data_IF_026897572400
#
_entry.id   IF_026897572400
#
_cell.length_a   1.000
_cell.length_b   1.000
_cell.length_c   1.000
_cell.angle_alpha   90.00
_cell.angle_beta   90.00
_cell.angle_gamma   90.00
#
_symmetry.space_group_name_H-M   'P 1'
#
loop_
_entity.id
_entity.type
_entity.pdbx_description
1 polymer ?
#
# COMPACT_ATOMS: atom_id res chain seq x y z
N UNK A 1 22.55 10.45 -4.69
CA UNK A 1 21.88 9.83 -4.41
C UNK A 1 21.09 9.34 -5.47
N UNK A 2 21.07 9.96 -7.05
CA UNK A 2 19.81 9.76 -7.83
C UNK A 2 20.09 9.18 -8.98
N UNK A 3 21.79 9.24 -9.30
CA UNK A 3 22.25 8.80 -10.13
C UNK A 3 22.09 9.47 -11.50
N UNK A 4 21.91 8.69 -13.00
CA UNK A 4 21.77 9.76 -14.23
C UNK A 4 20.07 9.44 -14.08
N UNK A 5 19.64 10.33 -14.90
CA UNK A 5 17.97 10.13 -14.82
C UNK A 5 17.40 9.47 -15.52
N UNK A 6 15.94 8.91 -15.29
CA UNK A 6 15.48 7.02 -15.58
C UNK A 6 15.06 7.66 -17.06
N UNK A 7 15.39 6.29 -17.71
CA UNK A 7 14.57 6.67 -19.18
C UNK A 7 13.58 6.00 -19.62
N UNK A 8 12.76 6.03 -20.27
CA UNK A 8 11.46 5.80 -20.70
C UNK A 8 11.06 4.50 -19.88
N UNK A 9 9.81 4.41 -19.21
CA UNK A 9 9.63 2.79 -18.30
C UNK A 9 10.33 2.54 -17.27
N UNK A 10 11.49 3.17 -17.10
CA UNK A 10 12.38 3.11 -15.92
C UNK A 10 12.07 3.41 -14.88
N UNK A 11 11.74 2.64 -13.30
CA UNK A 11 11.31 3.26 -12.15
C UNK A 11 12.70 2.89 -11.17
N UNK A 12 12.47 3.46 -10.08
CA UNK A 12 13.56 3.28 -9.21
C UNK A 12 12.51 2.40 -7.56
N UNK A 13 13.19 1.21 -7.16
CA UNK A 13 12.70 0.65 -6.31
C UNK A 13 13.39 0.76 -4.86
N UNK A 14 12.77 1.02 -3.85
CA UNK A 14 13.89 1.09 -2.42
C UNK A 14 13.58 -0.59 -2.25
N UNK A 15 15.04 -0.78 -1.72
CA UNK A 15 14.86 -1.97 -0.99
C UNK A 15 15.01 -1.54 0.59
N UNK A 16 13.94 -1.61 1.63
CA UNK A 16 13.73 -1.19 2.94
C UNK A 16 14.85 -1.97 3.33
N UNK A 17 15.40 -2.05 4.52
CA UNK A 17 16.42 -2.95 5.03
C UNK A 17 15.37 -3.24 6.50
N UNK A 18 15.47 -4.36 7.25
CA UNK A 18 15.61 -5.31 8.43
C UNK A 18 15.48 -4.28 9.56
N UNK A 19 14.55 -4.29 10.22
CA UNK A 19 15.01 -3.30 11.41
C UNK A 19 13.65 -3.55 12.31
N UNK A 20 14.04 -2.89 13.94
CA UNK A 20 13.21 -3.12 14.73
C UNK A 20 12.83 -1.17 14.82
N UNK A 21 11.76 -0.82 15.96
CA UNK A 21 11.87 0.51 16.72
C UNK A 21 12.81 0.83 17.10
N UNK A 22 13.09 1.86 16.54
CA UNK A 22 14.63 2.78 17.11
C UNK A 22 15.58 2.32 16.34
N UNK A 23 15.87 1.63 15.52
CA UNK A 23 16.52 1.41 14.56
C UNK A 23 16.68 2.08 13.26
N UNK A 24 18.03 2.68 13.26
CA UNK A 24 18.33 3.61 12.02
C UNK A 24 17.39 3.18 10.73
N UNK A 25 16.96 3.57 9.76
CA UNK A 25 16.05 3.96 8.73
C UNK A 25 17.48 3.43 7.37
N UNK A 26 17.48 1.98 7.07
CA UNK A 26 18.65 1.97 5.71
C UNK A 26 17.84 1.73 4.57
N UNK A 27 18.48 2.12 3.69
CA UNK A 27 18.15 1.44 2.09
C UNK A 27 18.46 1.60 1.09
N UNK A 28 18.13 0.93 0.15
CA UNK A 28 18.60 1.08 -1.19
C UNK A 28 17.73 1.27 -2.40
N UNK A 29 18.51 2.04 -3.94
CA UNK A 29 17.57 2.34 -4.61
C UNK A 29 18.25 1.47 -5.64
N UNK A 30 17.32 0.52 -6.80
CA UNK A 30 17.64 -0.09 -7.42
C UNK A 30 17.21 0.38 -8.71
N UNK A 31 17.51 1.26 -9.70
CA UNK A 31 16.65 1.35 -11.25
C UNK A 31 16.29 -0.44 -11.50
N UNK A 32 15.04 -0.10 -12.14
CA UNK A 32 14.65 -1.52 -13.10
C UNK A 32 13.47 -0.84 -14.19
N UNK A 33 13.43 -1.54 -14.79
CA UNK A 33 12.33 -1.56 -15.96
C UNK A 33 10.80 -1.48 -15.26
N UNK A 34 10.07 -1.53 -15.50
CA UNK A 34 8.31 -1.19 -15.12
C UNK A 34 8.22 -2.41 -16.49
N UNK A 35 7.93 -3.73 -15.30
CA UNK A 35 6.77 -4.41 -16.09
C UNK A 35 5.96 -5.17 -14.90
N UNK A 36 4.85 -6.08 -15.96
CA UNK A 36 3.91 -6.67 -14.73
C UNK A 36 4.34 -7.87 -14.04
N UNK A 37 5.79 -8.65 -14.48
CA UNK A 37 6.08 -9.34 -13.87
C UNK A 37 7.12 -8.91 -12.36
N UNK A 38 7.30 -7.95 -12.13
CA UNK A 38 7.84 -7.09 -11.07
C UNK A 38 7.59 -7.15 -10.20
N UNK A 39 8.14 -7.60 -9.45
CA UNK A 39 8.18 -8.07 -7.66
C UNK A 39 7.77 -6.88 -6.34
N UNK A 40 7.46 -5.86 -6.06
CA UNK A 40 7.62 -4.38 -5.10
C UNK A 40 5.91 -4.56 -5.03
N UNK A 41 6.05 -3.65 -3.67
CA UNK A 41 5.20 -2.92 -3.24
C UNK A 41 4.61 -1.68 -3.47
N UNK A 42 3.75 -0.88 -3.19
CA UNK A 42 3.60 0.61 -3.25
C UNK A 42 3.43 0.87 -2.35
N UNK A 43 3.90 2.25 -1.50
CA UNK A 43 3.35 2.96 -0.72
C UNK A 43 2.21 4.37 -0.54
N UNK A 44 1.39 3.96 -0.37
CA UNK A 44 -0.28 5.56 -0.46
C UNK A 44 -0.18 5.76 0.80
N UNK A 45 0.37 6.50 1.28
CA UNK A 45 0.59 8.08 2.65
C UNK A 45 0.56 9.18 2.14
N UNK A 46 0.14 9.93 3.22
CA UNK A 46 -0.17 11.33 3.57
C UNK A 46 0.95 12.07 3.57
N UNK A 47 1.36 12.86 2.34
CA UNK A 47 2.97 13.95 1.96
C UNK A 47 2.67 14.96 3.26
N UNK A 48 1.59 15.24 3.64
CA UNK A 48 1.72 15.86 5.12
C UNK A 48 3.21 16.80 5.46
N UNK A 49 3.05 17.81 5.69
CA UNK A 49 4.41 18.26 6.16
C UNK A 49 4.08 18.21 7.64
N UNK A 50 3.79 17.48 8.46
CA UNK A 50 3.93 17.21 9.81
C UNK A 50 5.55 17.82 10.19
N UNK A 51 5.65 18.51 11.17
CA UNK A 51 6.28 19.56 11.75
C UNK A 51 7.92 18.90 11.83
N UNK A 52 8.80 18.44 10.75
CA UNK A 52 10.04 18.06 10.97
C UNK A 52 10.11 17.12 10.28
N UNK A 53 11.55 17.24 9.55
CA UNK A 53 12.53 15.83 8.89
C UNK A 53 13.15 15.07 9.40
N UNK A 54 12.96 13.68 9.60
CA UNK A 54 13.47 12.65 9.84
C UNK A 54 14.64 12.67 9.00
N UNK A 55 16.10 11.80 8.74
CA UNK A 55 17.45 11.58 8.25
C UNK A 55 17.10 9.91 8.37
N UNK A 56 17.19 9.44 7.05
CA UNK A 56 17.53 7.79 6.33
C UNK A 56 18.83 8.00 5.98
N UNK A 57 19.48 6.41 5.91
CA UNK A 57 20.20 6.33 4.88
C UNK A 57 20.38 5.70 3.68
N UNK A 58 19.94 6.42 2.86
CA UNK A 58 19.73 5.76 1.35
C UNK A 58 21.11 5.70 0.55
N UNK A 59 21.20 4.55 -0.48
CA UNK A 59 22.51 4.35 -0.66
C UNK A 59 23.75 4.90 0.02
N UNK A 60 24.21 4.69 1.46
CA UNK A 60 24.88 5.22 2.43
C UNK A 60 25.27 6.52 2.37
N UNK A 61 24.28 6.95 1.93
CA UNK A 61 23.81 8.53 1.88
C UNK A 61 23.20 9.13 2.81
N UNK A 62 23.23 10.44 3.88
CA UNK A 62 22.05 10.85 4.60
C UNK A 62 21.23 11.55 3.51
N UNK A 63 19.40 11.24 3.63
CA UNK A 63 18.37 11.74 2.89
C UNK A 63 17.38 11.73 4.13
N UNK A 64 17.00 13.14 3.41
CA UNK A 64 15.65 13.82 4.77
C UNK A 64 14.79 13.68 4.22
N UNK A 65 13.62 13.23 5.00
CA UNK A 65 12.32 12.46 4.85
C UNK A 65 11.38 13.38 5.42
N UNK A 66 10.09 13.70 5.31
CA UNK A 66 9.27 13.60 6.59
C UNK A 66 8.63 13.27 7.72
N UNK A 67 8.55 13.23 8.97
CA UNK A 67 8.40 12.50 9.74
C UNK A 67 7.19 11.37 9.37
N UNK A 68 6.29 11.86 9.39
CA UNK A 68 5.55 11.15 8.78
C UNK A 68 5.69 9.65 7.88
N UNK A 69 6.48 9.71 6.71
CA UNK A 69 6.93 8.90 5.96
C UNK A 69 7.93 8.25 6.80
N UNK A 70 8.61 8.91 7.66
CA UNK A 70 9.59 7.91 8.91
C UNK A 70 9.08 6.94 9.27
N UNK A 71 7.88 7.63 9.65
CA UNK A 71 6.65 6.43 10.94
C UNK A 71 6.34 5.09 10.03
N UNK A 72 5.62 5.64 8.69
CA UNK A 72 5.40 4.94 8.00
C UNK A 72 6.44 3.91 7.48
N UNK A 73 7.71 4.36 7.31
CA UNK A 73 8.98 2.80 6.92
C UNK A 73 8.92 2.46 8.33
N UNK A 74 9.50 3.26 9.40
CA UNK A 74 9.72 2.22 10.88
C UNK A 74 8.30 0.79 10.81
N UNK A 75 7.52 1.86 10.62
CA UNK A 75 5.95 0.71 10.78
C UNK A 75 6.10 -0.66 9.81
N UNK A 76 6.57 -0.32 8.65
CA UNK A 76 6.76 -1.58 7.47
C UNK A 76 7.81 -2.37 7.80
N UNK A 77 8.94 -2.09 8.40
CA UNK A 77 10.19 -2.51 8.34
C UNK A 77 9.83 -4.30 8.63
N UNK A 78 10.26 -5.05 8.36
CA UNK A 78 10.25 -6.77 8.91
C UNK A 78 11.64 -6.49 9.91
N UNK A 79 11.29 -7.51 11.00
CA UNK A 79 12.60 -8.06 12.21
C UNK A 79 13.66 -8.22 11.40
N UNK A 80 13.99 -9.05 10.64
CA UNK A 80 15.08 -9.55 9.72
C UNK A 80 14.87 -9.84 7.91
N UNK A 81 13.81 -9.28 7.40
CA UNK A 81 13.63 -9.42 6.18
C UNK A 81 13.38 -7.91 5.23
N UNK A 82 14.72 -7.75 4.49
CA UNK A 82 14.14 -6.54 3.80
C UNK A 82 12.74 -6.52 2.58
N UNK A 83 11.68 -5.16 2.28
CA UNK A 83 11.29 -5.06 1.78
C UNK A 83 11.28 -4.54 0.32
N UNK A 84 10.69 -4.89 -0.29
CA UNK A 84 11.20 -3.95 -2.28
C UNK A 84 9.89 -3.30 -2.17
N UNK A 85 9.99 -1.87 -1.89
CA UNK A 85 9.06 -0.79 -1.75
C UNK A 85 8.87 0.42 -2.87
N UNK A 86 8.42 0.93 -3.78
CA UNK A 86 7.90 2.01 -4.29
C UNK A 86 7.48 3.17 -3.23
N UNK A 87 8.34 4.38 -3.24
CA UNK A 87 7.88 5.36 -2.64
C UNK A 87 8.04 6.45 -3.09
N UNK A 88 7.15 7.29 -3.39
CA UNK A 88 7.23 8.70 -4.87
C UNK A 88 8.26 9.82 -4.13
N UNK A 89 8.42 9.81 -3.10
CA UNK A 89 9.22 10.76 -2.12
C UNK A 89 10.72 10.43 -2.44
N UNK A 90 10.87 9.25 -2.55
CA UNK A 90 12.07 8.69 -2.37
C UNK A 90 12.66 7.89 -3.70
N UNK A 91 11.82 6.93 -4.52
CA UNK A 91 12.35 7.22 -5.59
C UNK A 91 11.93 7.70 -7.05
N UNK A 92 11.18 8.40 -6.97
CA UNK A 92 11.89 9.91 -7.84
C UNK A 92 12.25 10.75 -7.65
N UNK A 93 13.32 11.64 -8.09
CA UNK A 93 14.02 12.65 -7.79
C UNK A 93 13.16 14.01 -7.79
N UNK A 94 12.54 14.37 -6.34
CA UNK A 94 11.60 15.18 -6.57
C UNK A 94 12.00 16.89 -6.67
N UNK A 95 13.23 17.33 -6.76
CA UNK A 95 14.47 18.18 -7.45
C UNK A 95 14.76 18.49 -8.72
N UNK A 96 14.03 17.36 -9.87
CA UNK A 96 14.43 17.50 -10.80
C UNK A 96 12.89 17.34 -11.57
N UNK A 97 12.69 18.23 -12.17
CA UNK A 97 11.37 18.72 -13.20
C UNK A 97 11.12 17.74 -14.10
N UNK A 98 12.01 17.63 -15.03
CA UNK A 98 12.53 16.39 -15.97
C UNK A 98 11.95 15.33 -15.33
N UNK A 99 12.41 14.63 -14.47
CA UNK A 99 12.37 13.10 -13.89
C UNK A 99 11.00 13.38 -13.52
N UNK A 100 10.28 14.27 -12.83
CA UNK A 100 8.88 14.69 -12.58
C UNK A 100 8.22 14.55 -13.65
N UNK A 101 8.15 14.87 -14.40
CA UNK A 101 7.60 14.65 -16.21
C UNK A 101 7.66 13.28 -16.66
N UNK A 102 8.68 12.57 -16.50
CA UNK A 102 8.56 11.07 -16.64
C UNK A 102 7.80 10.66 -15.79
N UNK A 103 7.90 10.41 -14.51
CA UNK A 103 7.55 9.59 -13.67
C UNK A 103 6.71 9.13 -13.39
N UNK A 104 5.81 10.92 -13.01
CA UNK A 104 4.22 10.92 -12.70
C UNK A 104 3.02 10.41 -13.72
N UNK A 105 3.56 10.57 -14.89
CA UNK A 105 2.81 9.73 -15.81
C UNK A 105 2.74 8.12 -15.40
N UNK A 106 3.33 7.57 -14.85
CA UNK A 106 3.73 6.61 -15.08
C UNK A 106 3.43 5.73 -13.58
N UNK A 107 2.68 6.83 -12.50
CA UNK A 107 2.04 6.19 -11.50
C UNK A 107 1.02 5.47 -11.29
N UNK A 108 -0.10 5.79 -12.40
CA UNK A 108 -0.98 4.97 -12.23
C UNK A 108 -0.85 3.38 -12.60
N UNK A 109 0.47 3.13 -13.47
CA UNK A 109 1.02 1.92 -14.20
C UNK A 109 1.66 1.34 -13.00
N UNK A 110 2.77 2.26 -12.15
CA UNK A 110 3.65 1.38 -10.88
C UNK A 110 2.21 0.76 -10.17
N UNK A 111 1.21 1.98 -9.88
CA UNK A 111 -0.07 1.25 -8.28
C UNK A 111 -0.83 0.29 -9.15
N UNK A 112 -0.51 -0.10 -10.34
CA UNK A 112 -1.39 -1.12 -11.00
C UNK A 112 -0.16 -2.66 -10.90
N UNK A 113 1.44 -2.11 -11.13
CA UNK A 113 1.64 -3.66 -11.13
C UNK A 113 2.46 -4.04 -10.02
N UNK A 114 1.83 -3.01 -8.66
CA UNK A 114 2.57 -3.17 -7.85
C UNK A 114 1.97 -4.56 -7.16
N UNK A 115 2.20 -5.70 -6.14
CA UNK A 115 1.74 -6.94 -5.69
C UNK A 115 0.59 -6.86 -4.70
N UNK A 116 1.36 -5.06 -4.22
CA UNK A 116 0.10 -4.26 -3.22
C UNK A 116 0.70 -3.08 -2.55
N UNK A 117 -0.37 -2.62 -2.53
CA UNK A 117 -0.70 -0.98 -2.25
C UNK A 117 -1.02 -1.10 -0.57
N UNK A 118 0.35 -0.54 0.29
CA UNK A 118 0.51 -0.64 1.36
C UNK A 118 0.05 1.16 1.52
N UNK A 119 -1.55 1.12 2.23
CA UNK A 119 -1.85 2.17 3.19
C UNK A 119 -1.52 2.58 4.10
N UNK A 120 -0.82 3.91 4.69
CA UNK A 120 -0.33 4.47 5.75
C UNK A 120 -1.42 5.65 6.31
N UNK A 121 -2.03 5.10 7.15
CA UNK A 121 -2.72 6.08 7.61
C UNK A 121 -2.69 7.00 8.93
N UNK A 122 -1.57 6.71 9.08
CA UNK A 122 -0.92 7.15 10.42
C UNK A 122 -0.28 6.10 11.31
N UNK A 123 0.34 6.70 12.58
CA UNK A 123 0.51 5.87 13.67
C UNK A 123 -1.17 5.49 14.45
N UNK A 124 -1.26 4.27 15.17
CA UNK A 124 -2.55 4.67 16.16
C UNK A 124 -3.32 5.29 16.54
N UNK A 125 -4.18 5.67 17.11
CA UNK A 125 -5.08 6.09 17.61
C UNK A 125 -6.20 5.47 18.11
N UNK A 126 -6.64 6.21 19.62
CA UNK A 126 -8.22 5.99 19.93
C UNK A 126 -9.17 5.68 18.65
N UNK A 127 -9.53 4.05 18.93
CA UNK A 127 -11.33 4.46 17.47
C UNK A 127 -10.34 3.78 16.20
N UNK A 128 -9.12 3.70 16.30
CA UNK A 128 -8.95 2.73 14.71
C UNK A 128 -9.70 1.24 14.77
N UNK A 129 -9.66 0.33 15.88
CA UNK A 129 -10.75 -0.53 15.58
C UNK A 129 -11.54 -0.23 15.30
N UNK A 130 -12.63 0.60 15.81
CA UNK A 130 -13.90 0.59 15.49
C UNK A 130 -13.98 1.85 13.98
N UNK A 131 -12.90 2.20 13.63
CA UNK A 131 -13.30 2.37 12.63
C UNK A 131 -12.98 1.43 11.52
N UNK A 132 -12.15 0.72 11.82
CA UNK A 132 -12.26 -0.80 10.44
C UNK A 132 -13.18 -1.22 10.91
N UNK A 133 -14.22 -1.94 12.10
CA UNK A 133 -14.86 -2.19 11.88
C UNK A 133 -16.61 -1.60 11.42
N UNK A 134 -16.69 -0.33 11.10
CA UNK A 134 -17.35 0.52 10.64
C UNK A 134 -17.15 0.66 9.01
N UNK A 135 -16.06 0.38 8.77
CA UNK A 135 -14.88 0.83 7.12
C UNK A 135 -15.95 -0.22 6.36
N UNK A 136 -16.62 -1.73 6.17
CA UNK A 136 -17.41 -2.16 5.61
C UNK A 136 -18.93 -1.94 5.28
N UNK A 137 -18.92 -1.34 6.21
CA UNK A 137 -20.81 -0.38 5.89
C UNK A 137 -20.42 0.99 5.63
N UNK A 138 -19.52 1.54 5.91
CA UNK A 138 -19.44 2.90 4.94
C UNK A 138 -19.35 2.29 3.31
N UNK A 139 -18.34 1.29 3.32
CA UNK A 139 -18.42 0.65 1.64
C UNK A 139 -19.23 0.59 1.32
N UNK A 140 -20.36 -0.08 1.65
CA UNK A 140 -22.12 -0.30 1.42
C UNK A 140 -22.98 1.03 1.32
N UNK A 141 -22.94 1.80 1.87
CA UNK A 141 -23.35 2.76 1.94
C UNK A 141 -22.80 3.76 0.70
N UNK A 142 -21.47 3.29 0.13
CA UNK A 142 -21.27 4.37 -0.50
C UNK A 142 -21.38 3.51 -1.94
N UNK A 143 -22.07 2.42 -1.52
CA UNK A 143 -22.02 1.40 -3.10
C UNK A 143 -23.82 1.93 -3.43
N UNK A 144 -24.21 1.84 -2.45
CA UNK A 144 -26.12 1.90 -2.34
C UNK A 144 -26.43 3.34 -2.69
N UNK A 145 -25.32 4.64 -2.14
CA UNK A 145 -25.93 5.90 -2.83
C UNK A 145 -25.38 6.28 -4.49
N UNK A 146 -24.54 5.72 -4.96
CA UNK A 146 -24.25 5.72 -5.97
C UNK A 146 -25.54 5.85 -7.14
N UNK A 147 -25.60 7.03 -7.87
CA UNK A 147 -26.82 7.42 -8.45
C UNK A 147 -27.13 6.38 -9.22
N UNK A 148 -26.60 5.36 -9.85
CA UNK A 148 -26.51 4.23 -11.07
C UNK A 148 -26.50 2.73 -10.30
N UNK A 149 -26.44 2.68 -9.19
CA UNK A 149 -26.38 1.08 -8.47
C UNK A 149 -24.64 0.57 -9.09
N UNK A 150 -23.82 1.30 -10.09
CA UNK A 150 -23.11 0.83 -10.81
C UNK A 150 -21.97 1.45 -10.35
N UNK A 151 -21.04 1.16 -9.71
CA UNK A 151 -20.00 1.80 -9.41
C UNK A 151 -19.07 2.97 -10.62
N UNK A 152 -19.12 4.12 -10.44
CA UNK A 152 -18.43 4.65 -11.72
C UNK A 152 -16.52 4.67 -11.22
N UNK A 153 -16.05 3.84 -12.49
CA UNK A 153 -14.90 3.73 -12.19
C UNK A 153 -13.61 4.82 -12.32
N UNK A 154 -13.93 5.86 -12.70
CA UNK A 154 -12.97 6.88 -12.74
C UNK A 154 -13.41 7.57 -11.30
N UNK A 155 -13.84 8.16 -10.46
CA UNK A 155 -13.15 8.83 -9.15
C UNK A 155 -12.55 7.56 -7.82
N UNK A 156 -11.95 8.50 -7.34
CA UNK A 156 -10.80 7.50 -6.53
C UNK A 156 -11.86 6.29 -4.98
N UNK A 157 -12.90 6.86 -4.91
CA UNK A 157 -14.04 6.56 -4.14
C UNK A 157 -14.05 5.16 -5.05
N UNK A 158 -14.60 5.04 -5.82
CA UNK A 158 -15.34 3.76 -6.87
C UNK A 158 -14.82 3.19 -6.97
N UNK A 159 -12.84 3.68 -7.06
CA UNK A 159 -11.91 2.68 -7.24
C UNK A 159 -11.87 1.00 -6.03
N UNK A 160 -12.04 1.87 -4.38
CA UNK A 160 -12.22 1.30 -3.20
C UNK A 160 -13.49 0.70 -3.21
N UNK A 161 -14.38 1.45 -3.79
CA UNK A 161 -15.77 0.26 -3.66
C UNK A 161 -15.88 -1.18 -4.58
N UNK A 162 -14.59 -0.82 -5.73
CA UNK A 162 -14.48 -1.70 -6.97
C UNK A 162 -13.72 -2.96 -6.68
N UNK A 163 -12.54 -2.61 -5.48
CA UNK A 163 -11.62 -3.34 -5.15
C UNK A 163 -11.83 -4.07 -3.79
N UNK A 164 -12.97 -3.70 -2.78
CA UNK A 164 -13.62 -3.97 -1.92
C UNK A 164 -14.78 -5.11 -1.90
N UNK A 165 -15.23 -5.02 -3.50
CA UNK A 165 -15.98 -5.58 -4.02
C UNK A 165 -16.12 -6.37 -4.98
N UNK A 166 -14.58 -6.67 -5.38
CA UNK A 166 -14.03 -7.98 -6.75
C UNK A 166 -13.51 -8.69 -5.37
N UNK A 167 -14.49 -9.68 -5.39
CA UNK A 167 -14.13 -11.67 -5.20
C UNK A 167 -13.39 -11.73 -3.79
N UNK A 168 -14.03 -12.24 -2.83
CA UNK A 168 -13.42 -12.90 -1.63
C UNK A 168 -11.99 -13.56 -2.11
N UNK A 169 -10.46 -13.03 -1.73
CA UNK A 169 -9.76 -13.97 -2.69
C UNK A 169 -9.76 -15.41 -1.55
N UNK A 170 -9.50 -16.68 -2.37
CA UNK A 170 -9.77 -18.30 -1.40
C UNK A 170 -9.02 -17.85 -0.49
N UNK A 171 -9.90 -18.19 0.71
CA UNK A 171 -8.86 -18.60 2.01
C UNK A 171 -9.77 -17.50 3.28
N UNK A 172 -10.50 -16.47 2.19
CA UNK A 172 -11.21 -15.24 2.93
C UNK A 172 -11.77 -15.60 4.22
N UNK A 173 -11.52 -15.41 5.57
CA UNK A 173 -12.32 -15.50 6.48
C UNK A 173 -13.09 -14.28 7.04
N UNK A 174 -14.47 -14.84 7.14
CA UNK A 174 -15.35 -13.48 7.58
C UNK A 174 -15.86 -14.39 9.13
N UNK A 175 -15.89 -13.42 10.57
CA UNK A 175 -15.97 -13.55 11.52
C UNK A 175 -17.05 -13.42 11.79
N UNK A 176 -18.27 -14.09 11.99
CA UNK A 176 -19.51 -13.31 12.49
C UNK A 176 -20.15 -14.21 14.25
N UNK A 177 -20.24 -12.92 15.17
CA UNK A 177 -20.53 -13.18 16.09
C UNK A 177 -19.98 -14.72 16.96
N UNK A 178 -20.42 -15.39 16.61
CA UNK A 178 -18.99 -17.24 17.15
C UNK A 178 -18.42 -18.15 16.36
N UNK A 179 -19.10 -17.46 14.96
CA UNK A 179 -18.56 -18.76 13.64
C UNK A 179 -17.43 -18.17 12.50
N UNK A 180 -17.36 -18.85 12.45
CA UNK A 180 -15.56 -18.69 11.36
C UNK A 180 -16.55 -19.57 10.15
N UNK A 181 -16.53 -18.33 9.12
CA UNK A 181 -17.14 -18.50 7.74
C UNK A 181 -16.04 -18.24 6.70
N UNK A 182 -15.70 -19.50 5.76
CA UNK A 182 -14.67 -19.29 5.29
C UNK A 182 -15.08 -19.97 3.48
N UNK A 183 -14.78 -18.84 2.77
CA UNK A 183 -15.11 -18.38 1.07
C UNK A 183 -14.06 -19.56 0.46
N UNK A 184 -14.74 -20.74 -0.40
CA UNK A 184 -13.16 -21.70 -0.83
C UNK A 184 -14.11 -21.15 -2.63
N UNK A 185 -13.55 -21.55 -3.48
CA UNK A 185 -14.25 -21.68 -4.79
C UNK A 185 -13.35 -22.84 -5.88
N UNK A 186 -14.17 -23.16 -6.71
CA UNK A 186 -13.64 -24.28 -7.98
C UNK A 186 -14.00 -23.21 -9.15
N UNK A 187 -13.49 -24.01 -10.31
CA UNK A 187 -13.74 -23.04 -11.58
C UNK A 187 -15.11 -22.50 -11.45
N UNK A 188 -16.11 -22.91 -11.36
CA UNK A 188 -17.42 -22.30 -11.77
C UNK A 188 -18.41 -22.18 -10.64
N UNK A 189 -17.96 -21.95 -9.36
CA UNK A 189 -18.72 -21.85 -8.22
C UNK A 189 -18.08 -21.62 -7.05
N UNK A 190 -18.75 -20.87 -5.78
CA UNK A 190 -18.14 -20.50 -4.99
C UNK A 190 -18.82 -21.16 -3.83
N UNK A 191 -17.99 -21.82 -2.96
CA UNK A 191 -18.89 -22.25 -1.59
C UNK A 191 -18.37 -21.71 -0.43
N UNK A 192 -19.47 -21.50 0.74
CA UNK A 192 -19.24 -21.22 1.75
C UNK A 192 -19.16 -22.10 2.54
N UNK A 193 -18.36 -22.53 3.54
CA UNK A 193 -18.02 -23.85 4.83
C UNK A 193 -18.33 -22.81 5.92
N UNK A 194 -19.43 -23.07 7.04
CA UNK A 194 -19.43 -23.14 8.52
C UNK A 194 -18.53 -23.69 9.30
N UNK A 195 -17.36 -22.84 10.39
CA UNK A 195 -16.79 -24.24 11.25
C UNK A 195 -17.62 -23.01 12.57
N UNK A 196 -17.96 -24.06 13.36
CA UNK A 196 -18.33 -23.47 14.70
C UNK A 196 -17.02 -24.01 15.56
N UNK A 197 -16.51 -23.37 16.55
CA UNK A 197 -16.21 -23.48 17.76
C UNK A 197 -17.07 -24.37 18.50
N UNK A 198 -17.13 -25.48 18.97
CA UNK A 198 -18.17 -26.09 20.30
C UNK A 198 -17.20 -25.43 21.10
N UNK A 199 -17.85 -24.65 22.55
CA UNK A 199 -17.77 -24.44 23.33
C UNK A 199 -16.67 -25.32 24.47
N UNK A 200 -15.94 -24.80 24.75
CA UNK A 200 -14.70 -25.67 25.92
C UNK A 200 -15.78 -25.58 27.65
#
# INVERSE_FOLDING_TARGET
MYGKVLNNRQIRLMSLAAGHTGDPIRCQLRRVTLSMSLKFEALSYEWKQASGCSSITCNGTSFAITENLALALCALRLPSNSRIIWVDAICINQDSPEEKSKQIPLMREIYASANSVLTWLGPDFPGVEVAFQIFPYLSLVGIERHPTGKPDTERIEDVLATNITQRPKQGSIIQSQQDYIFCSHDKDSVFWHTLRLEPK
#
